data_IF_624433791997
#
_entry.id   IF_624433791997
#
_cell.length_a   1.000
_cell.length_b   1.000
_cell.length_c   1.000
_cell.angle_alpha   90.00
_cell.angle_beta   90.00
_cell.angle_gamma   90.00
#
_symmetry.space_group_name_H-M   'P 1'
#
loop_
_entity.id
_entity.type
_entity.pdbx_description
1 polymer ?
#
# COMPACT_ATOMS: atom_id res chain seq x y z
N UNK A 1 -7.88 -31.33 13.01
CA UNK A 1 -6.55 -30.54 13.02
C UNK A 1 -5.25 -31.29 12.02
N UNK A 2 -5.15 -32.49 12.09
CA UNK A 2 -3.85 -33.37 11.14
C UNK A 2 -3.76 -32.56 9.74
N UNK A 3 -4.37 -31.98 9.12
CA UNK A 3 -4.34 -31.55 7.96
C UNK A 3 -3.24 -30.59 7.50
N UNK A 4 -2.96 -29.47 8.48
CA UNK A 4 -2.69 -28.15 8.86
C UNK A 4 -0.99 -28.44 9.23
N UNK A 5 -0.55 -29.18 10.05
CA UNK A 5 0.95 -29.39 10.26
C UNK A 5 1.82 -30.09 9.33
N UNK A 6 1.23 -31.33 8.30
CA UNK A 6 1.40 -31.83 6.79
C UNK A 6 1.37 -30.80 6.27
N UNK A 7 0.64 -29.65 5.61
CA UNK A 7 0.69 -28.73 4.97
C UNK A 7 2.24 -28.02 5.24
N UNK A 8 2.38 -27.52 6.77
CA UNK A 8 3.46 -26.26 6.76
C UNK A 8 5.07 -27.40 6.80
N UNK A 9 5.17 -28.95 7.09
CA UNK A 9 6.18 -29.94 6.69
C UNK A 9 6.75 -29.73 5.18
N UNK A 10 5.53 -29.92 4.36
CA UNK A 10 5.62 -29.59 2.60
C UNK A 10 6.27 -28.52 2.55
N UNK A 11 5.48 -26.90 2.84
CA UNK A 11 5.95 -26.13 2.12
C UNK A 11 7.03 -25.08 2.54
N UNK A 12 7.64 -26.36 3.96
CA UNK A 12 8.88 -26.08 4.47
C UNK A 12 10.07 -26.48 3.80
N UNK A 13 9.91 -27.95 2.78
CA UNK A 13 10.55 -28.99 2.51
C UNK A 13 10.60 -28.25 1.23
N UNK A 14 9.69 -27.61 0.61
CA UNK A 14 9.78 -27.25 -1.13
C UNK A 14 9.69 -25.77 -1.16
N UNK A 15 10.32 -25.31 0.10
CA UNK A 15 10.53 -23.59 -0.14
C UNK A 15 9.69 -22.92 -0.64
N UNK A 16 8.27 -23.25 -0.66
CA UNK A 16 7.31 -22.97 -1.70
C UNK A 16 6.09 -21.41 -0.60
N UNK A 17 6.00 -20.05 -1.26
CA UNK A 17 5.43 -19.18 -0.59
C UNK A 17 4.06 -19.69 -0.59
N UNK A 18 3.58 -19.05 0.70
CA UNK A 18 1.63 -20.04 0.49
C UNK A 18 0.96 -18.38 1.08
N UNK A 19 0.22 -18.21 0.30
CA UNK A 19 -0.66 -16.80 0.70
C UNK A 19 -1.50 -17.16 0.74
N UNK A 20 -2.70 -17.10 2.29
CA UNK A 20 -3.94 -17.25 2.36
C UNK A 20 -4.63 -15.76 2.45
N UNK A 21 -6.12 -15.87 1.44
CA UNK A 21 -6.80 -14.87 1.47
C UNK A 21 -7.81 -14.82 2.54
N UNK A 22 -8.25 -13.73 3.24
CA UNK A 22 -9.49 -14.08 4.34
C UNK A 22 -10.63 -12.74 4.53
N UNK A 23 -11.86 -13.10 4.55
CA UNK A 23 -12.53 -12.20 5.23
C UNK A 23 -12.61 -11.47 6.41
N UNK A 24 -12.33 -10.41 6.67
CA UNK A 24 -12.48 -9.80 7.79
C UNK A 24 -14.27 -9.47 7.90
N UNK A 25 -14.62 -9.74 9.46
CA UNK A 25 -15.77 -10.42 9.93
C UNK A 25 -15.95 -9.42 11.13
N UNK A 26 -17.23 -8.54 11.55
CA UNK A 26 -17.34 -8.06 12.84
C UNK A 26 -17.52 -8.57 13.52
N UNK A 27 -17.16 -9.13 15.09
CA UNK A 27 -18.22 -9.76 15.85
C UNK A 27 -19.17 -8.89 16.86
N UNK A 28 -20.25 -9.45 16.82
CA UNK A 28 -21.11 -8.59 17.14
C UNK A 28 -21.20 -8.66 19.09
N UNK A 29 -21.33 -7.47 19.63
CA UNK A 29 -21.41 -7.40 21.13
C UNK A 29 -19.95 -7.56 21.68
N UNK A 30 -18.94 -6.82 20.87
CA UNK A 30 -17.91 -6.74 21.28
C UNK A 30 -17.92 -5.30 21.74
N UNK A 31 -18.53 -4.55 23.09
CA UNK A 31 -18.03 -3.40 23.38
C UNK A 31 -16.71 -3.21 23.66
N UNK A 32 -15.42 -3.55 24.07
CA UNK A 32 -14.55 -3.38 24.06
C UNK A 32 -13.24 -4.14 23.27
N UNK A 33 -12.41 -3.24 22.68
CA UNK A 33 -11.15 -4.32 21.82
C UNK A 33 -11.54 -3.98 20.04
N UNK A 34 -10.94 -4.86 19.07
CA UNK A 34 -10.83 -4.37 18.28
C UNK A 34 -12.32 -5.70 17.73
N UNK A 35 -12.99 -5.54 17.40
CA UNK A 35 -14.33 -6.23 16.39
C UNK A 35 -14.22 -6.93 15.89
N UNK A 36 -13.23 -6.79 15.19
CA UNK A 36 -13.02 -7.60 13.93
C UNK A 36 -12.06 -8.99 14.07
N UNK A 37 -13.05 -10.22 13.76
CA UNK A 37 -12.93 -11.34 13.46
C UNK A 37 -12.31 -12.24 12.10
N UNK A 38 -11.39 -13.20 12.08
CA UNK A 38 -11.78 -13.74 10.75
C UNK A 38 -12.16 -15.04 10.78
N UNK A 39 -13.16 -15.61 10.14
CA UNK A 39 -13.13 -17.16 9.93
C UNK A 39 -12.03 -17.96 9.61
N UNK A 40 -12.39 -19.19 10.32
CA UNK A 40 -11.76 -20.32 10.54
C UNK A 40 -10.53 -20.42 11.54
N UNK A 41 -10.91 -20.16 12.80
CA UNK A 41 -10.32 -20.03 13.71
C UNK A 41 -8.84 -19.20 14.37
N UNK A 42 -8.59 -19.99 15.06
CA UNK A 42 -7.11 -18.92 15.52
C UNK A 42 -5.42 -19.78 14.98
N UNK A 43 -5.94 -20.39 14.30
CA UNK A 43 -4.83 -21.16 14.32
C UNK A 43 -3.68 -20.10 12.83
N UNK A 44 -4.51 -19.88 11.98
CA UNK A 44 -3.82 -19.40 10.72
C UNK A 44 -2.67 -17.93 11.76
N UNK A 45 -3.77 -17.43 12.51
CA UNK A 45 -2.85 -16.67 13.21
C UNK A 45 -1.45 -16.89 13.67
N UNK A 46 -1.41 -17.84 14.48
CA UNK A 46 -0.08 -18.56 15.10
C UNK A 46 0.40 -18.93 13.66
N UNK A 47 0.51 -19.56 12.82
CA UNK A 47 1.01 -20.56 11.84
C UNK A 47 1.52 -19.45 10.88
N UNK A 48 0.85 -18.34 10.24
CA UNK A 48 1.45 -17.36 9.48
C UNK A 48 2.64 -16.44 10.16
N UNK A 49 3.44 -16.47 9.50
CA UNK A 49 4.83 -15.78 9.29
C UNK A 49 4.57 -13.88 9.05
N UNK A 50 3.85 -13.61 8.35
CA UNK A 50 3.40 -12.44 8.11
C UNK A 50 1.76 -12.12 7.96
N UNK A 51 1.25 -11.07 8.44
CA UNK A 51 -0.21 -11.26 8.09
C UNK A 51 -0.36 -9.63 7.74
N UNK A 52 -0.78 -9.28 6.43
CA UNK A 52 -1.60 -8.06 6.48
C UNK A 52 -3.18 -7.96 6.47
N UNK A 53 -3.25 -6.92 6.95
CA UNK A 53 -4.96 -6.16 6.89
C UNK A 53 -4.82 -4.96 5.65
N UNK A 54 -5.65 -5.75 4.74
CA UNK A 54 -6.12 -4.52 3.61
C UNK A 54 -6.94 -4.07 3.87
N UNK A 55 -7.09 -2.50 3.71
CA UNK A 55 -8.85 -1.92 3.47
C UNK A 55 -8.53 -0.81 2.28
N UNK A 56 -9.88 -1.13 2.21
CA UNK A 56 -10.14 0.61 1.06
C UNK A 56 -10.57 1.40 2.12
N UNK A 57 -9.97 2.19 1.89
CA UNK A 57 -10.07 3.93 2.32
C UNK A 57 -10.69 4.89 1.84
N UNK A 58 -10.39 4.75 0.43
CA UNK A 58 -11.19 5.74 -0.75
C UNK A 58 -11.53 5.49 -1.57
N UNK A 59 -12.00 6.33 -2.65
CA UNK A 59 -12.81 6.06 -4.25
C UNK A 59 -11.86 6.97 -4.78
N UNK A 60 -10.94 6.44 -6.15
CA UNK A 60 -10.70 7.52 -6.82
C UNK A 60 -11.32 7.99 -7.92
N UNK A 61 -11.35 9.13 -8.17
CA UNK A 61 -12.31 9.24 -9.76
C UNK A 61 -11.77 10.25 -10.33
N UNK A 62 -11.81 10.10 -11.60
CA UNK A 62 -11.79 10.67 -12.64
C UNK A 62 -11.99 12.54 -12.45
N UNK A 63 -11.83 13.48 -13.82
CA UNK A 63 -12.43 14.63 -13.74
C UNK A 63 -14.21 14.35 -14.05
N UNK A 64 -14.53 13.32 -15.00
CA UNK A 64 -16.24 12.78 -15.25
C UNK A 64 -16.58 12.18 -13.95
N UNK A 65 -15.66 12.52 -12.61
CA UNK A 65 -16.42 12.02 -11.31
C UNK A 65 -16.50 10.34 -11.18
N UNK A 66 -16.38 9.90 -12.43
CA UNK A 66 -16.35 8.41 -12.47
C UNK A 66 -15.46 7.76 -11.49
N UNK A 67 -15.53 6.52 -10.65
CA UNK A 67 -14.68 5.57 -10.00
C UNK A 67 -13.79 4.93 -10.96
N UNK A 68 -12.44 5.49 -10.95
CA UNK A 68 -11.67 5.12 -11.47
C UNK A 68 -10.61 3.21 -10.81
N UNK A 69 -10.61 3.59 -9.69
CA UNK A 69 -9.91 2.98 -8.98
C UNK A 69 -10.30 3.18 -7.27
N UNK A 70 -9.29 2.64 -6.22
CA UNK A 70 -9.60 2.94 -5.28
C UNK A 70 -8.21 2.88 -4.34
N UNK A 71 -8.21 3.96 -3.35
CA UNK A 71 -7.29 3.95 -2.43
C UNK A 71 -7.43 3.24 -1.22
N UNK A 72 -6.02 2.00 -0.92
CA UNK A 72 -5.84 1.07 -0.41
C UNK A 72 -4.83 1.47 0.67
N UNK A 73 -4.71 1.04 1.95
CA UNK A 73 -3.99 0.67 3.22
C UNK A 73 -4.06 -0.62 3.53
N UNK A 74 -2.58 -0.66 3.07
CA UNK A 74 -2.45 -2.20 4.05
C UNK A 74 -1.42 -1.62 5.23
N UNK A 75 -1.91 -2.82 6.35
CA UNK A 75 -1.13 -2.91 7.68
C UNK A 75 -0.63 -4.09 7.65
N UNK A 76 0.41 -3.97 8.51
CA UNK A 76 1.46 -5.27 8.20
C UNK A 76 1.64 -5.55 10.19
N UNK A 77 0.01 -6.12 10.46
CA UNK A 77 -0.77 -6.94 12.05
C UNK A 77 0.50 -7.32 12.56
N UNK A 78 1.67 -8.75 11.98
CA UNK A 78 2.41 -9.31 12.46
C UNK A 78 3.36 -9.93 11.37
N UNK A 79 4.57 -9.63 11.59
CA UNK A 79 5.44 -10.39 11.12
C UNK A 79 6.97 -10.88 11.38
N UNK A 80 7.05 -12.05 11.29
CA UNK A 80 8.12 -12.77 11.91
C UNK A 80 9.66 -12.25 11.27
N UNK A 81 9.55 -11.76 10.06
CA UNK A 81 10.97 -11.50 9.64
C UNK A 81 11.70 -9.84 9.50
N UNK A 82 10.52 -8.98 10.23
CA UNK A 82 10.91 -7.70 9.87
C UNK A 82 10.16 -7.10 11.48
N UNK A 83 10.53 -5.66 11.42
CA UNK A 83 9.69 -4.91 11.99
C UNK A 83 8.15 -4.80 11.59
N UNK A 84 6.94 -5.47 12.96
CA UNK A 84 5.26 -4.99 12.14
C UNK A 84 5.07 -4.01 12.55
N UNK A 85 3.82 -3.25 12.54
CA UNK A 85 2.70 -2.47 12.42
C UNK A 85 3.24 -1.10 11.51
N UNK A 86 4.49 -1.40 10.66
CA UNK A 86 3.92 -0.56 9.39
C UNK A 86 3.21 -0.67 8.10
N UNK A 87 2.71 0.32 7.85
CA UNK A 87 1.71 0.59 7.45
C UNK A 87 2.02 1.34 5.56
N UNK A 88 1.26 1.08 4.73
CA UNK A 88 1.56 1.57 3.45
C UNK A 88 0.27 1.95 2.77
N UNK A 89 -0.05 2.88 2.16
CA UNK A 89 -0.82 3.60 1.28
C UNK A 89 -0.65 3.48 -0.29
N UNK A 90 -1.56 2.83 -1.50
CA UNK A 90 -1.29 2.96 -2.31
C UNK A 90 -2.26 2.64 -3.69
N UNK A 91 -2.81 3.29 -4.50
CA UNK A 91 -3.75 3.16 -5.59
C UNK A 91 -3.73 2.04 -6.56
N UNK A 92 -5.21 1.06 -6.49
CA UNK A 92 -5.48 0.39 -7.07
C UNK A 92 -6.55 0.83 -8.13
N UNK A 93 -5.07 1.23 -9.55
CA UNK A 93 -6.37 1.57 -10.58
C UNK A 93 -7.37 0.52 -10.99
N UNK A 94 -8.65 0.28 -11.53
CA UNK A 94 -9.53 -0.64 -12.38
C UNK A 94 -8.53 -1.07 -13.80
N UNK A 95 -7.90 -0.20 -13.92
CA UNK A 95 -7.20 -0.49 -15.75
C UNK A 95 -6.00 -1.44 -15.20
N UNK A 96 -5.25 -1.23 -14.38
CA UNK A 96 -3.43 -1.33 -14.49
C UNK A 96 -3.23 -2.26 -13.04
N UNK A 97 -4.14 -1.79 -12.06
CA UNK A 97 -3.87 -2.62 -10.75
C UNK A 97 -3.11 -1.68 -9.99
N UNK A 98 -2.35 -2.05 -9.20
CA UNK A 98 -1.25 -0.94 -8.76
C UNK A 98 -0.35 -0.18 -9.23
N UNK A 99 -1.35 1.05 -8.99
CA UNK A 99 -0.47 1.94 -10.10
C UNK A 99 1.14 2.25 -9.25
N UNK A 100 2.40 2.05 -9.57
CA UNK A 100 3.29 2.36 -9.48
C UNK A 100 3.81 3.54 -9.68
N UNK A 101 3.46 4.32 -10.51
CA UNK A 101 3.95 5.70 -10.45
C UNK A 101 3.53 6.63 -9.43
N UNK A 102 1.65 6.34 -9.27
CA UNK A 102 1.58 7.27 -8.13
C UNK A 102 2.01 6.77 -6.79
N UNK A 103 2.36 5.36 -6.53
CA UNK A 103 3.57 4.51 -5.52
C UNK A 103 4.81 6.10 -5.24
N UNK A 104 5.57 6.15 -6.16
CA UNK A 104 6.73 7.26 -6.24
C UNK A 104 6.25 8.24 -6.36
N UNK A 105 4.82 8.68 -6.97
CA UNK A 105 4.84 9.92 -6.44
C UNK A 105 4.43 10.60 -4.98
N UNK A 106 4.00 9.71 -4.29
CA UNK A 106 3.70 9.31 -2.57
C UNK A 106 4.61 9.58 -2.02
N UNK A 107 5.73 8.96 -2.20
CA UNK A 107 6.97 8.78 -1.32
C UNK A 107 7.70 9.95 -2.12
N UNK A 108 7.94 10.26 -3.13
CA UNK A 108 8.54 11.78 -3.07
C UNK A 108 8.22 12.89 -2.69
N UNK A 109 6.59 12.93 -2.28
CA UNK A 109 5.99 14.38 -1.79
C UNK A 109 6.02 13.80 -0.34
N UNK A 110 6.40 12.73 0.01
CA UNK A 110 6.36 12.14 1.54
C UNK A 110 8.24 12.99 2.11
N UNK A 111 8.77 12.88 0.80
CA UNK A 111 10.17 13.22 1.37
C UNK A 111 10.72 14.51 0.74
N UNK A 112 9.63 15.64 -0.08
CA UNK A 112 10.23 17.14 -0.03
C UNK A 112 10.60 16.74 -1.58
N UNK A 113 11.04 15.58 -2.20
CA UNK A 113 11.80 15.42 -3.84
C UNK A 113 10.94 16.04 -4.91
N UNK A 114 9.20 15.75 -4.55
CA UNK A 114 8.22 16.38 -5.65
C UNK A 114 7.50 17.41 -4.78
N UNK A 115 7.52 18.86 -5.28
CA UNK A 115 7.09 19.91 -4.35
C UNK A 115 5.31 19.96 -4.79
N UNK A 116 4.83 20.47 -4.07
CA UNK A 116 3.23 20.86 -4.27
C UNK A 116 2.90 22.38 -4.06
N UNK A 117 2.78 23.07 -5.00
CA UNK A 117 3.03 24.33 -5.18
C UNK A 117 1.16 24.53 -5.87
N UNK A 118 0.41 24.87 -4.72
CA UNK A 118 -0.93 25.63 -5.36
C UNK A 118 -1.15 23.90 -5.66
N UNK A 119 -2.04 23.83 -6.74
CA UNK A 119 -2.30 22.67 -7.90
C UNK A 119 -1.36 21.44 -8.59
N UNK A 120 -0.02 22.55 -8.66
CA UNK A 120 0.87 22.14 -9.47
C UNK A 120 2.00 21.34 -8.88
N UNK A 121 2.38 19.95 -9.48
CA UNK A 121 3.61 19.34 -8.93
C UNK A 121 5.10 19.96 -9.41
N UNK A 122 6.23 19.82 -9.04
CA UNK A 122 7.00 19.83 -9.17
C UNK A 122 8.34 19.45 -8.76
N UNK A 123 9.33 19.14 -9.30
CA UNK A 123 10.46 18.51 -9.32
C UNK A 123 11.48 19.15 -9.85
N UNK A 124 12.35 19.76 -8.88
CA UNK A 124 13.43 20.89 -8.55
C UNK A 124 12.73 22.43 -9.35
N UNK A 125 13.60 22.31 -10.73
CA UNK A 125 12.91 23.36 -11.71
C UNK A 125 12.30 23.21 -12.30
N UNK A 126 11.74 21.85 -12.92
CA UNK A 126 10.91 21.63 -13.46
C UNK A 126 9.40 20.95 -12.98
N UNK A 127 8.45 21.74 -14.33
CA UNK A 127 6.85 21.40 -13.76
C UNK A 127 6.57 20.53 -14.32
N UNK A 128 6.17 19.76 -13.84
CA UNK A 128 5.61 18.20 -14.27
C UNK A 128 4.24 18.32 -14.54
N UNK A 129 2.75 18.41 -13.86
CA UNK A 129 1.48 18.90 -14.40
C UNK A 129 0.81 19.06 -12.83
N UNK A 130 -0.35 19.39 -13.62
CA UNK A 130 -1.57 20.31 -12.40
C UNK A 130 -2.09 18.84 -12.07
N UNK A 131 -1.62 18.47 -10.75
CA UNK A 131 -2.94 17.69 -10.21
C UNK A 131 -2.21 16.32 -9.76
N UNK A 132 -2.36 15.26 -9.24
CA UNK A 132 -1.95 14.16 -8.93
C UNK A 132 -2.09 13.07 -10.49
N UNK A 133 -3.57 13.20 -10.73
CA UNK A 133 -3.88 12.59 -11.94
C UNK A 133 -2.56 12.50 -13.09
N UNK A 134 -2.66 14.12 -13.82
CA UNK A 134 -1.90 14.23 -14.67
C UNK A 134 -0.10 14.10 -14.05
N UNK A 135 0.05 14.34 -13.23
CA UNK A 135 1.50 13.88 -12.76
C UNK A 135 1.98 12.69 -13.21
N UNK A 136 0.66 11.71 -12.48
CA UNK A 136 0.74 10.19 -12.64
C UNK A 136 0.87 10.12 -13.89
N UNK A 137 0.30 10.49 -15.06
CA UNK A 137 0.15 10.01 -16.69
C UNK A 137 1.89 10.61 -17.16
N UNK A 138 1.81 11.71 -16.85
CA UNK A 138 3.46 12.92 -16.99
C UNK A 138 4.24 11.37 -16.50
N UNK A 139 4.71 11.41 -15.50
CA UNK A 139 5.75 10.18 -15.29
C UNK A 139 5.35 8.86 -15.78
N UNK A 140 4.21 8.42 -16.08
CA UNK A 140 4.48 7.20 -16.78
C UNK A 140 5.09 6.99 -18.33
N UNK A 141 4.74 8.35 -18.99
CA UNK A 141 4.85 9.27 -20.06
C UNK A 141 6.59 9.33 -20.32
N UNK A 142 7.04 10.36 -19.41
CA UNK A 142 8.38 10.09 -19.03
C UNK A 142 8.85 9.36 -18.24
N UNK A 143 9.67 8.02 -18.33
CA UNK A 143 10.59 6.61 -17.45
C UNK A 143 11.98 7.53 -17.07
N UNK A 144 12.56 8.58 -17.92
CA UNK A 144 13.85 8.52 -17.05
C UNK A 144 13.63 9.84 -15.49
N UNK A 145 12.66 10.80 -16.13
CA UNK A 145 12.15 11.48 -14.68
C UNK A 145 11.83 10.07 -13.39
N UNK A 146 11.12 9.70 -13.65
CA UNK A 146 10.34 8.89 -12.93
C UNK A 146 11.98 7.81 -12.30
N UNK A 147 12.47 7.81 -12.82
CA UNK A 147 13.90 6.79 -12.68
C UNK A 147 14.67 7.94 -11.70
N UNK A 148 15.00 9.16 -12.04
CA UNK A 148 15.72 10.01 -11.16
C UNK A 148 14.95 10.15 -9.68
N UNK A 149 13.48 10.60 -9.81
CA UNK A 149 12.48 10.56 -8.47
C UNK A 149 13.04 9.03 -7.56
N UNK A 150 12.70 8.28 -8.29
CA UNK A 150 13.23 6.67 -7.87
C UNK A 150 14.31 6.62 -7.01
N UNK A 151 15.42 6.96 -7.20
CA UNK A 151 16.92 7.11 -6.95
C UNK A 151 16.96 7.59 -5.72
N UNK A 152 16.37 9.00 -6.13
CA UNK A 152 16.28 9.77 -5.08
C UNK A 152 15.04 9.59 -3.54
N UNK A 153 14.17 8.86 -4.17
CA UNK A 153 13.61 8.49 -2.82
C UNK A 153 14.26 6.93 -1.98
N UNK A 154 14.99 6.39 -2.44
CA UNK A 154 15.99 5.18 -2.33
C UNK A 154 16.43 5.98 -1.00
N UNK A 155 17.18 6.75 -1.59
CA UNK A 155 18.09 7.44 -0.72
C UNK A 155 18.13 8.55 0.16
N UNK A 156 16.48 9.05 -0.08
CA UNK A 156 16.47 10.12 1.04
C UNK A 156 15.37 9.87 2.09
N UNK A 157 15.23 10.22 3.62
CA UNK A 157 15.04 9.65 4.55
C UNK A 157 13.29 10.54 4.45
N UNK A 158 12.40 9.81 5.00
CA UNK A 158 11.06 10.07 5.23
C UNK A 158 10.80 11.52 6.01
N UNK A 159 10.57 12.60 5.24
CA UNK A 159 10.40 13.81 6.33
C UNK A 159 8.76 13.91 7.04
N UNK A 160 9.03 13.69 8.76
CA UNK A 160 8.02 13.48 9.43
C UNK A 160 7.02 14.47 8.83
N UNK A 161 7.33 15.40 8.62
CA UNK A 161 6.24 16.89 9.24
C UNK A 161 5.66 17.22 7.62
N UNK A 162 6.50 16.29 6.04
CA UNK A 162 5.29 16.47 5.09
C UNK A 162 4.40 14.97 5.18
N UNK A 163 4.83 14.05 5.71
CA UNK A 163 4.52 12.51 5.54
C UNK A 163 2.91 12.51 6.12
N UNK A 164 2.28 13.79 6.82
CA UNK A 164 1.43 13.92 8.11
C UNK A 164 0.34 14.58 7.51
N UNK A 165 0.66 15.37 6.22
CA UNK A 165 -0.25 16.51 5.57
C UNK A 165 -0.94 15.36 4.43
N UNK A 166 -1.84 14.88 5.19
CA UNK A 166 -2.74 13.65 3.98
C UNK A 166 -4.31 14.18 4.19
#
# INVERSE_FOLDING_TARGET
>A
MRGRSALTSTIAATKTLLIFTNQVREKIGVMFGNPETTPGGKALKFYASCRLQVQRIGAIKNTAGQVVGNRTRVKVVKNKVAPPFTEAEFDILYTCGISYEGSVLDAALARGIVEKRGSWLSFGDEQLAQGSLATIDYLREHPDVTKKIVDLVKTTPVNPALAKKK
#
